data_IF_296952370111
#
_entry.id   IF_296952370111
#
_cell.length_a   1.000
_cell.length_b   1.000
_cell.length_c   1.000
_cell.angle_alpha   90.00
_cell.angle_beta   90.00
_cell.angle_gamma   90.00
#
_symmetry.space_group_name_H-M   'P 1'
#
loop_
_entity.id
_entity.type
_entity.pdbx_description
1 polymer ?
#
# COMPACT_ATOMS: atom_id res chain seq x y z
N UNK A 1 22.62 -11.39 17.56
CA UNK A 1 21.13 -11.24 17.25
C UNK A 1 20.80 -9.81 16.71
N UNK A 2 19.44 -9.79 15.96
CA UNK A 2 19.21 -9.13 15.24
C UNK A 2 18.71 -8.41 16.17
N UNK A 3 18.95 -8.00 16.75
CA UNK A 3 17.99 -7.23 17.51
C UNK A 3 16.90 -6.10 17.06
N UNK A 4 16.87 -5.03 17.46
CA UNK A 4 15.72 -3.97 16.75
C UNK A 4 16.19 -3.23 15.67
N UNK A 5 15.24 -3.63 14.53
CA UNK A 5 15.33 -2.99 13.27
C UNK A 5 14.52 -1.69 13.66
N UNK A 6 15.45 -0.47 13.47
CA UNK A 6 14.75 0.72 13.23
C UNK A 6 13.98 0.77 12.29
N UNK A 7 12.50 1.23 11.74
CA UNK A 7 12.24 1.41 10.57
C UNK A 7 11.84 2.61 10.62
N UNK A 8 12.77 3.18 9.57
CA UNK A 8 12.33 4.71 8.92
C UNK A 8 10.63 5.06 8.31
N UNK A 9 10.18 5.93 9.03
CA UNK A 9 8.47 6.61 7.97
C UNK A 9 9.18 7.27 6.30
N UNK A 10 9.16 6.52 5.38
CA UNK A 10 9.39 7.61 4.42
C UNK A 10 8.07 8.64 4.50
N UNK A 11 6.77 8.42 4.39
CA UNK A 11 5.48 9.11 4.09
C UNK A 11 4.80 8.53 5.06
N UNK A 12 3.93 9.65 5.82
CA UNK A 12 2.49 9.84 6.64
C UNK A 12 1.35 9.45 5.08
N UNK A 13 1.03 8.72 5.92
CA UNK A 13 -0.17 7.90 5.14
C UNK A 13 -1.61 7.94 6.04
N UNK A 14 -2.69 7.76 5.97
CA UNK A 14 -3.65 7.60 5.82
C UNK A 14 -4.38 6.08 6.66
N UNK A 15 -4.75 5.55 5.65
CA UNK A 15 -4.95 3.59 5.36
C UNK A 15 -3.28 2.76 5.00
N UNK A 16 -1.95 3.38 5.15
CA UNK A 16 -0.64 2.69 4.77
C UNK A 16 0.25 3.23 5.71
N UNK A 17 1.03 2.10 6.42
CA UNK A 17 2.28 2.69 6.72
C UNK A 17 3.17 2.33 5.72
N UNK A 18 4.21 3.77 5.40
CA UNK A 18 5.46 3.50 4.70
C UNK A 18 6.82 3.46 5.15
N UNK A 19 7.57 2.43 5.47
CA UNK A 19 8.54 2.86 5.84
C UNK A 19 10.04 2.13 5.17
N UNK A 20 10.76 2.25 5.60
CA UNK A 20 12.38 1.72 4.89
C UNK A 20 13.40 1.33 6.12
N UNK A 21 13.68 0.06 5.86
CA UNK A 21 14.96 -0.72 6.61
C UNK A 21 16.10 -0.58 5.72
N UNK A 22 17.29 -0.71 5.45
CA UNK A 22 18.38 -1.21 5.24
C UNK A 22 17.98 -1.74 3.12
N UNK A 23 17.38 -0.81 2.61
CA UNK A 23 17.50 -0.99 1.12
C UNK A 23 16.18 -2.03 0.58
N UNK A 24 15.19 -1.38 1.93
CA UNK A 24 13.91 -2.62 1.96
C UNK A 24 12.82 -1.15 2.64
N UNK A 25 11.77 -1.47 1.62
CA UNK A 25 10.96 -0.70 1.42
C UNK A 25 9.63 -1.46 1.55
N UNK A 26 8.77 -1.09 2.86
CA UNK A 26 7.72 -1.73 3.52
C UNK A 26 6.14 -0.87 3.30
N UNK A 27 5.33 -1.47 2.10
CA UNK A 27 3.70 -0.61 2.45
C UNK A 27 2.74 -1.63 3.28
N UNK A 28 2.53 -1.37 4.50
CA UNK A 28 1.73 -1.93 5.02
C UNK A 28 0.63 -1.21 4.97
N UNK A 29 -0.56 -2.51 4.77
CA UNK A 29 -1.98 -1.96 5.04
C UNK A 29 -2.40 -1.86 5.86
N UNK A 30 -2.94 -0.66 6.69
CA UNK A 30 -3.31 -0.17 7.97
C UNK A 30 -4.94 -0.10 8.43
N UNK A 31 -5.65 -1.34 7.70
CA UNK A 31 -7.14 -1.42 8.03
C UNK A 31 -7.40 -2.41 8.77
N UNK A 32 -6.74 -2.73 9.76
CA UNK A 32 -6.97 -3.97 10.73
C UNK A 32 -8.42 -4.36 10.60
N UNK A 33 -9.05 -2.94 11.58
CA UNK A 33 -10.94 -3.67 12.15
C UNK A 33 -11.22 -3.84 10.76
N UNK A 34 -10.98 -3.54 9.64
CA UNK A 34 -11.43 -4.00 8.60
C UNK A 34 -10.88 -5.20 7.66
N UNK A 35 -9.98 -6.05 8.48
CA UNK A 35 -9.58 -7.10 7.93
C UNK A 35 -8.59 -6.33 6.47
N UNK A 36 -8.13 -5.41 6.47
CA UNK A 36 -7.29 -4.50 5.38
C UNK A 36 -7.77 -4.82 4.40
N UNK A 37 -9.15 -4.22 4.38
CA UNK A 37 -10.00 -4.15 2.77
C UNK A 37 -9.41 -2.82 2.14
N UNK A 38 -9.54 -2.61 0.76
CA UNK A 38 -8.89 -1.14 0.88
C UNK A 38 -9.92 -0.02 0.28
N UNK A 39 -9.98 1.18 0.24
CA UNK A 39 -10.64 1.71 -0.31
C UNK A 39 -9.95 2.48 -1.34
N UNK A 40 -10.73 3.84 -2.11
CA UNK A 40 -9.98 4.44 -2.71
C UNK A 40 -8.52 5.09 -2.33
N UNK A 41 -8.71 5.85 -1.12
CA UNK A 41 -7.87 5.89 -0.36
C UNK A 41 -6.73 5.53 -0.42
N UNK A 42 -6.72 4.24 0.23
CA UNK A 42 -5.95 2.95 0.27
C UNK A 42 -5.30 2.65 -0.90
N UNK A 43 -5.55 2.69 -2.09
CA UNK A 43 -5.49 2.92 -3.36
C UNK A 43 -4.61 3.67 -3.78
N UNK A 44 -4.63 4.75 -3.70
CA UNK A 44 -3.66 5.62 -3.95
C UNK A 44 -2.85 6.22 -3.21
N UNK A 45 -3.07 6.13 -2.23
CA UNK A 45 -1.84 5.85 -0.56
C UNK A 45 -0.80 4.76 -1.15
N UNK A 46 -1.14 3.70 -1.89
CA UNK A 46 -0.26 2.39 -2.51
C UNK A 46 0.29 3.15 -3.99
N UNK A 47 -0.55 3.35 -4.53
CA UNK A 47 0.12 4.12 -6.00
C UNK A 47 1.11 5.08 -5.57
N UNK A 48 1.17 6.07 -4.76
CA UNK A 48 1.99 6.99 -4.47
C UNK A 48 3.59 6.65 -3.83
N UNK A 49 2.89 5.73 -2.90
CA UNK A 49 4.34 4.81 -2.29
C UNK A 49 5.38 4.00 -3.56
N UNK A 50 4.50 3.21 -4.00
CA UNK A 50 4.97 2.50 -5.36
C UNK A 50 5.53 3.45 -6.11
N UNK A 51 5.25 4.87 -6.57
CA UNK A 51 5.72 5.57 -7.18
C UNK A 51 7.19 6.31 -6.77
N UNK A 52 7.70 6.65 -5.08
CA UNK A 52 8.04 6.47 -4.66
C UNK A 52 9.18 5.94 -4.67
N UNK A 53 8.93 4.26 -4.13
CA UNK A 53 9.90 2.86 -4.33
C UNK A 53 10.27 2.92 -5.81
N UNK A 54 9.73 3.62 -7.18
CA UNK A 54 10.17 3.17 -8.01
C UNK A 54 11.03 4.42 -8.41
N UNK A 55 11.31 5.50 -7.82
CA UNK A 55 12.33 6.79 -7.88
C UNK A 55 13.36 6.74 -7.09
N UNK A 56 13.43 5.88 -5.52
CA UNK A 56 14.59 6.23 -5.14
C UNK A 56 15.80 5.36 -5.51
N UNK A 57 16.85 5.80 -5.62
CA UNK A 57 17.64 4.76 -5.58
C UNK A 57 18.06 3.70 -4.74
N UNK A 58 17.71 4.04 -3.14
CA UNK A 58 18.02 3.51 -2.32
C UNK A 58 17.12 2.34 -1.77
N UNK A 59 16.19 1.95 -2.79
CA UNK A 59 15.31 0.82 -2.06
C UNK A 59 15.48 0.22 -3.21
N UNK A 60 15.67 -0.98 -2.92
CA UNK A 60 16.17 -2.18 -3.84
C UNK A 60 15.16 -3.36 -3.75
N UNK A 61 14.18 -3.32 -2.84
CA UNK A 61 13.31 -3.97 -2.63
C UNK A 61 12.03 -3.96 -2.19
N UNK A 62 10.73 -4.58 -2.26
CA UNK A 62 9.64 -3.88 -1.87
C UNK A 62 8.81 -4.98 -1.19
N UNK A 63 8.60 -4.55 -0.01
CA UNK A 63 7.34 -5.37 0.65
C UNK A 63 6.43 -4.82 0.75
N UNK A 64 5.39 -5.91 0.89
CA UNK A 64 4.02 -5.28 0.86
C UNK A 64 3.11 -6.54 1.79
N UNK A 65 2.51 -5.99 2.75
CA UNK A 65 2.16 -6.74 3.84
C UNK A 65 0.93 -6.11 4.67
N UNK A 66 -0.05 -6.86 5.29
CA UNK A 66 -1.23 -5.95 6.03
C UNK A 66 -0.62 -6.24 7.64
N UNK A 67 -1.52 -5.10 8.37
CA UNK A 67 -1.62 -4.88 9.62
C UNK A 67 -1.75 -6.16 10.85
N UNK A 68 -1.54 -6.60 11.29
CA UNK A 68 -2.07 -7.39 12.39
C UNK A 68 -1.51 -8.88 11.48
N UNK A 69 -2.71 -10.24 12.30
CA UNK A 69 -2.56 -11.44 11.90
C UNK A 69 -3.66 -12.20 11.42
N UNK A 70 -4.49 -11.17 11.28
CA UNK A 70 -6.18 -12.43 10.57
C UNK A 70 -6.10 -12.12 9.20
N UNK A 71 -5.31 -10.72 8.67
CA UNK A 71 -5.56 -10.89 6.68
C UNK A 71 -4.79 -10.14 6.40
N UNK A 72 -4.39 -10.10 5.01
CA UNK A 72 -3.63 -9.43 4.53
C UNK A 72 -4.34 -8.01 3.64
N UNK A 73 -5.18 -8.72 2.95
CA UNK A 73 -5.89 -7.61 2.33
C UNK A 73 -6.58 -9.00 1.81
N UNK A 74 -7.95 -8.18 2.70
CA UNK A 74 -9.41 -9.38 2.45
C UNK A 74 -10.40 -8.19 1.03
N UNK A 75 -9.73 -7.44 0.41
CA UNK A 75 -10.47 -7.21 -0.87
C UNK A 75 -11.06 -5.56 -0.78
N UNK A 76 -11.66 -5.05 -2.14
CA UNK A 76 -12.29 -3.77 -1.48
C UNK A 76 -13.46 -3.93 -0.32
N UNK A 77 -13.47 -2.65 0.25
CA UNK A 77 -14.41 -2.55 1.19
C UNK A 77 -15.56 -2.36 0.70
N UNK A 78 -16.53 -3.09 0.97
CA UNK A 78 -18.18 -2.90 0.09
C UNK A 78 -18.93 -1.82 0.62
N UNK A 79 -18.56 -0.93 2.16
CA UNK A 79 -18.57 -0.04 2.45
C UNK A 79 -19.23 1.03 1.85
N UNK A 80 -17.91 1.67 0.76
CA UNK A 80 -17.32 2.83 -0.04
C UNK A 80 -17.50 2.25 -0.96
N UNK A 81 -18.35 0.89 -2.09
CA UNK A 81 -18.88 0.41 -2.99
C UNK A 81 -20.32 1.05 -3.38
N UNK A 82 -20.17 2.06 -3.74
CA UNK A 82 -21.73 2.25 -4.68
C UNK A 82 -22.15 1.98 -5.90
N UNK A 83 -23.18 2.39 -6.57
CA UNK A 83 -23.50 1.89 -7.48
C UNK A 83 -22.65 2.57 -8.91
N UNK A 84 -21.83 3.55 -9.14
CA UNK A 84 -20.90 3.99 -9.86
C UNK A 84 -19.58 3.23 -9.68
N UNK A 85 -19.74 1.96 -8.35
CA UNK A 85 -18.25 1.63 -7.93
C UNK A 85 -17.25 2.37 -7.24
N UNK A 86 -16.21 2.16 -6.87
CA UNK A 86 -15.64 3.12 -5.70
C UNK A 86 -15.93 4.59 -6.35
N UNK A 87 -15.79 5.36 -5.49
CA UNK A 87 -15.33 6.70 -5.24
C UNK A 87 -14.64 7.20 -3.85
N UNK A 88 -13.71 8.10 -4.31
CA UNK A 88 -12.93 8.47 -3.58
C UNK A 88 -13.37 10.10 -2.95
N UNK A 89 -12.41 10.51 -2.30
CA UNK A 89 -12.85 11.37 -1.57
C UNK A 89 -13.16 12.61 -2.17
N UNK A 90 -12.99 12.81 -3.26
CA UNK A 90 -13.38 13.99 -4.46
C UNK A 90 -14.55 13.18 -5.07
N UNK A 91 -15.12 12.46 -4.81
CA UNK A 91 -16.65 12.00 -5.20
C UNK A 91 -16.25 11.46 -6.87
N UNK A 92 -15.31 11.65 -7.09
CA UNK A 92 -14.95 10.75 -8.33
C UNK A 92 -14.75 9.05 -8.75
N UNK A 93 -14.99 8.26 -9.17
CA UNK A 93 -15.05 6.75 -9.49
C UNK A 93 -14.00 6.59 -9.71
N UNK A 94 -13.29 5.83 -9.37
CA UNK A 94 -11.78 5.66 -9.87
C UNK A 94 -11.82 4.26 -9.55
N UNK A 95 -10.58 3.26 -10.72
CA UNK A 95 -10.27 1.79 -11.02
C UNK A 95 -8.91 2.13 -9.97
N UNK A 96 -8.25 2.81 -9.15
CA UNK A 96 -7.02 2.61 -8.40
C UNK A 96 -6.62 1.62 -8.80
N UNK A 97 -7.17 0.30 -8.20
CA UNK A 97 -6.57 -0.96 -8.42
C UNK A 97 -5.75 -1.70 -8.96
N UNK A 98 -6.13 -0.96 -10.07
CA UNK A 98 -5.60 -1.64 -11.39
C UNK A 98 -4.43 -0.75 -11.73
N UNK A 99 -4.63 0.62 -11.27
CA UNK A 99 -3.31 1.24 -12.01
C UNK A 99 -1.96 0.59 -10.64
N UNK A 100 -2.19 0.16 -9.15
CA UNK A 100 -1.49 -0.50 -8.32
C UNK A 100 -1.14 -1.66 -9.21
N UNK A 101 -2.09 -2.40 -9.62
CA UNK A 101 -1.66 -3.91 -9.81
C UNK A 101 -0.74 -3.28 -11.22
N UNK A 102 -0.85 -2.48 -12.12
CA UNK A 102 0.07 -2.23 -12.94
C UNK A 102 1.29 -1.90 -13.04
N UNK A 103 1.54 -1.38 -11.35
CA UNK A 103 2.32 -0.39 -10.87
C UNK A 103 3.45 -1.72 -10.50
N UNK A 104 2.92 -2.53 -9.73
CA UNK A 104 3.73 -3.55 -9.28
C UNK A 104 4.44 -4.48 -10.42
N UNK A 105 3.71 -4.97 -11.45
CA UNK A 105 4.16 -5.66 -12.25
C UNK A 105 5.32 -4.41 -13.41
N UNK A 106 5.21 -3.15 -13.12
CA UNK A 106 6.12 -2.72 -14.32
C UNK A 106 7.37 -2.18 -13.54
N UNK A 107 7.57 -2.16 -11.78
CA UNK A 107 8.92 -1.37 -11.41
C UNK A 107 9.42 -2.25 -11.91
N UNK A 108 11.30 -2.24 -11.86
CA UNK A 108 11.74 -2.56 -12.04
C UNK A 108 12.72 -3.01 -10.24
N UNK A 109 12.24 -3.59 -9.54
CA UNK A 109 12.05 -4.19 -8.58
C UNK A 109 11.47 -5.30 -7.91
N UNK A 110 12.58 -5.99 -6.99
CA UNK A 110 11.54 -6.88 -6.69
C UNK A 110 10.46 -6.18 -5.58
N UNK A 111 9.42 -7.13 -5.77
CA UNK A 111 8.11 -6.53 -5.08
C UNK A 111 7.40 -8.25 -4.16
N UNK A 112 7.79 -8.15 -3.30
CA UNK A 112 7.32 -9.27 -2.10
C UNK A 112 5.90 -8.85 -1.27
N UNK A 113 5.10 -9.80 -1.50
CA UNK A 113 3.70 -10.31 -0.71
C UNK A 113 4.23 -10.63 0.52
#
# INVERSE_FOLDING_TARGET
MLTQREWTTIREYEDILFDYYNGIARITINRERYRNAFTPTTTAEMSDALRICREEADIDVIVITGAGDKAFCSGGDQNVKGRGGYIGKDGVPRLSVLDVQKQIRSIPKPVIA
#
